data_IF_306363348681
#
_entry.id   IF_306363348681
#
_cell.length_a   1.000
_cell.length_b   1.000
_cell.length_c   1.000
_cell.angle_alpha   90.00
_cell.angle_beta   90.00
_cell.angle_gamma   90.00
#
_symmetry.space_group_name_H-M   'P 1'
#
loop_
_entity.id
_entity.type
_entity.pdbx_description
1 polymer ?
#
# COMPACT_ATOMS: atom_id res chain seq x y z
N UNK A 1 -10.69 -24.67 9.79
CA UNK A 1 -10.62 -23.33 9.40
C UNK A 1 -10.86 -22.12 10.67
N UNK A 2 -10.04 -21.92 11.41
CA UNK A 2 -10.27 -21.18 12.07
C UNK A 2 -10.84 -20.09 12.35
N UNK A 3 -12.47 -19.43 12.31
CA UNK A 3 -13.31 -18.11 12.08
C UNK A 3 -12.29 -16.97 12.54
N UNK A 4 -12.09 -16.00 10.77
CA UNK A 4 -11.55 -14.88 11.10
C UNK A 4 -11.82 -14.17 12.18
N UNK A 5 -12.98 -13.86 12.31
CA UNK A 5 -13.74 -13.46 13.53
C UNK A 5 -12.93 -13.42 14.84
N UNK A 6 -12.47 -15.23 15.34
CA UNK A 6 -11.89 -15.35 16.42
C UNK A 6 -11.00 -14.87 17.23
N UNK A 7 -9.99 -14.24 16.14
CA UNK A 7 -9.28 -13.58 16.17
C UNK A 7 -9.01 -12.39 16.46
N UNK A 8 -10.21 -11.43 15.86
CA UNK A 8 -10.90 -10.27 17.07
C UNK A 8 -12.26 -10.59 18.29
N UNK A 9 -12.01 -11.44 18.46
CA UNK A 9 -12.52 -11.65 19.56
C UNK A 9 -11.93 -12.02 21.07
N UNK A 10 -10.57 -12.73 20.23
CA UNK A 10 -9.23 -12.96 21.69
C UNK A 10 -8.42 -11.53 21.94
N UNK A 11 -8.37 -11.64 23.16
CA UNK A 11 -8.23 -10.55 23.65
C UNK A 11 -6.45 -10.34 23.86
N UNK A 12 -5.58 -11.60 23.80
CA UNK A 12 -4.50 -11.81 23.46
C UNK A 12 -3.92 -11.89 22.16
N UNK A 13 -4.97 -11.29 20.80
CA UNK A 13 -4.50 -11.09 19.54
C UNK A 13 -3.62 -10.43 19.69
N UNK A 14 -1.88 -10.66 18.69
CA UNK A 14 -1.38 -9.42 18.15
C UNK A 14 -1.50 -8.85 16.90
N UNK A 15 -1.06 -7.76 16.85
CA UNK A 15 -1.09 -6.81 15.81
C UNK A 15 -0.86 -7.08 14.91
N UNK A 16 -0.13 -8.42 14.49
CA UNK A 16 0.21 -8.89 13.00
C UNK A 16 -1.03 -9.70 12.79
N UNK A 17 -1.52 -10.69 13.75
CA UNK A 17 -2.64 -11.36 13.66
C UNK A 17 -4.18 -10.73 13.31
N UNK A 18 -4.21 -9.51 13.72
CA UNK A 18 -5.22 -8.44 12.98
C UNK A 18 -5.00 -7.91 12.07
N UNK A 19 -3.94 -7.62 11.68
CA UNK A 19 -3.73 -7.16 10.43
C UNK A 19 -3.60 -8.20 9.10
N UNK A 20 -3.19 -9.25 9.24
CA UNK A 20 -3.46 -10.55 8.24
C UNK A 20 -5.10 -10.44 8.30
N UNK A 21 -5.96 -10.68 9.74
CA UNK A 21 -7.35 -11.16 9.81
C UNK A 21 -7.74 -10.19 8.80
N UNK A 22 -7.63 -8.41 8.92
CA UNK A 22 -8.12 -7.80 8.37
C UNK A 22 -7.81 -7.69 6.86
N UNK A 23 -6.71 -7.93 6.65
CA UNK A 23 -6.22 -7.98 5.03
C UNK A 23 -6.82 -9.33 4.48
N UNK A 24 -7.21 -10.33 5.07
CA UNK A 24 -7.81 -11.08 4.27
C UNK A 24 -9.18 -11.06 4.42
N UNK A 25 -10.07 -10.46 5.28
CA UNK A 25 -11.49 -9.86 5.16
C UNK A 25 -11.45 -9.18 4.24
N UNK A 26 -10.68 -7.99 3.57
CA UNK A 26 -11.14 -7.11 2.73
C UNK A 26 -10.85 -7.68 1.32
N UNK A 27 -9.87 -8.43 1.67
CA UNK A 27 -9.61 -9.25 0.10
C UNK A 27 -10.67 -10.26 -0.56
N UNK A 28 -11.58 -10.93 0.62
CA UNK A 28 -12.90 -11.42 0.52
C UNK A 28 -13.89 -10.56 -0.33
N UNK A 29 -13.69 -9.20 0.67
CA UNK A 29 -15.32 -7.94 0.70
C UNK A 29 -14.85 -7.36 -0.93
N UNK A 30 -13.78 -7.41 -1.57
CA UNK A 30 -13.58 -6.88 -2.88
C UNK A 30 -12.87 -8.43 -3.68
N UNK A 31 -13.63 -9.64 -3.38
CA UNK A 31 -13.45 -10.56 -4.03
C UNK A 31 -12.76 -10.59 -5.10
N UNK A 32 -11.89 -10.53 -4.45
CA UNK A 32 -10.10 -10.87 -4.77
C UNK A 32 -9.63 -12.91 -5.21
N UNK A 33 -8.81 -13.01 -6.33
CA UNK A 33 -8.91 -14.68 -6.33
C UNK A 33 -8.06 -15.32 -5.00
N UNK A 34 -8.75 -16.42 -4.76
CA UNK A 34 -8.28 -17.62 -3.64
C UNK A 34 -6.92 -17.32 -3.09
N UNK A 35 -5.84 -17.27 -4.21
CA UNK A 35 -4.62 -17.32 -4.41
C UNK A 35 -4.05 -16.07 -4.43
N UNK A 36 -4.91 -14.84 -4.13
CA UNK A 36 -4.21 -13.43 -3.90
C UNK A 36 -4.12 -13.26 -2.10
N UNK A 37 -3.14 -12.83 -1.78
CA UNK A 37 -2.79 -12.95 -0.76
C UNK A 37 -2.44 -11.17 0.17
N UNK A 38 -2.51 -10.54 -0.33
CA UNK A 38 -1.57 -9.02 -0.62
C UNK A 38 -2.66 -8.08 -1.61
N UNK A 39 -3.56 -7.15 -0.58
CA UNK A 39 -4.23 -6.21 -0.65
C UNK A 39 -3.72 -4.65 -1.59
N UNK A 40 -2.77 -4.59 -1.49
CA UNK A 40 -2.25 -3.89 -2.47
C UNK A 40 -1.98 -4.53 -4.04
N UNK A 41 -1.18 -5.88 -3.91
CA UNK A 41 -1.31 -6.57 -5.55
C UNK A 41 -2.88 -6.23 -5.43
N UNK A 42 -3.41 -6.98 -5.10
CA UNK A 42 -4.90 -6.95 -6.10
C UNK A 42 -5.38 -5.33 -6.06
N UNK A 43 -5.14 -4.19 -5.12
CA UNK A 43 -5.60 -3.19 -5.60
C UNK A 43 -4.89 -2.26 -6.78
N UNK A 44 -4.07 -2.62 -7.06
CA UNK A 44 -2.63 -1.87 -8.06
C UNK A 44 -3.59 -2.94 -9.14
N UNK A 45 -3.93 -3.88 -9.63
CA UNK A 45 -4.64 -4.88 -10.70
C UNK A 45 -6.46 -4.42 -10.91
N UNK A 46 -6.45 -3.72 -9.86
CA UNK A 46 -8.05 -3.49 -10.15
C UNK A 46 -8.09 -2.25 -10.60
N UNK A 47 -6.93 -1.46 -9.94
CA UNK A 47 -6.41 -0.10 -10.84
C UNK A 47 -6.31 0.19 -12.27
N UNK A 48 -5.45 -1.09 -12.42
CA UNK A 48 -5.00 -0.77 -14.09
C UNK A 48 -6.22 -1.76 -14.84
N UNK A 49 -7.07 -2.51 -14.39
CA UNK A 49 -8.26 -2.42 -14.84
C UNK A 49 -9.18 -1.64 -14.86
N UNK A 50 -9.54 -0.86 -13.86
CA UNK A 50 -10.11 0.63 -14.10
C UNK A 50 -9.67 1.40 -14.88
N UNK A 51 -8.26 1.71 -15.28
CA UNK A 51 -7.54 2.61 -16.34
C UNK A 51 -7.56 2.88 -17.72
N UNK A 52 -8.38 1.45 -18.36
CA UNK A 52 -8.26 0.60 -19.44
C UNK A 52 -9.98 1.32 -19.66
N UNK A 53 -10.73 1.68 -18.96
CA UNK A 53 -11.92 2.18 -18.87
C UNK A 53 -12.27 4.37 -19.59
N UNK A 54 -12.86 4.22 -20.17
CA UNK A 54 -13.41 5.44 -20.82
C UNK A 54 -13.30 6.57 -19.39
N UNK A 55 -13.85 6.05 -18.61
CA UNK A 55 -15.02 6.76 -17.33
C UNK A 55 -13.92 5.50 -16.28
N UNK A 56 -12.99 5.97 -15.60
CA UNK A 56 -12.51 4.93 -14.51
C UNK A 56 -13.47 5.47 -13.35
N UNK A 57 -13.75 4.10 -12.36
CA UNK A 57 -14.28 4.54 -11.24
C UNK A 57 -13.16 3.73 -10.36
N UNK A 58 -12.77 4.71 -9.66
CA UNK A 58 -11.49 5.23 -8.52
C UNK A 58 -12.66 4.41 -7.25
N UNK A 59 -13.90 4.55 -6.96
CA UNK A 59 -14.46 4.18 -5.98
C UNK A 59 -14.31 2.85 -5.56
N UNK A 60 -14.03 2.35 -6.90
CA UNK A 60 -14.44 0.23 -6.69
C UNK A 60 -12.66 -0.01 -6.16
N UNK A 61 -11.80 0.62 -5.83
CA UNK A 61 -10.75 -0.09 -5.88
C UNK A 61 -11.09 -0.47 -3.86
N UNK A 62 -10.07 -1.58 -3.72
CA UNK A 62 -9.95 -1.53 -2.50
C UNK A 62 -8.87 -0.64 -1.43
N UNK A 63 -9.21 -0.51 -0.60
CA UNK A 63 -8.23 0.30 0.58
C UNK A 63 -6.72 -0.18 0.35
N UNK A 64 -5.93 0.72 0.55
CA UNK A 64 -4.36 0.37 0.78
C UNK A 64 -4.46 -0.41 2.11
N UNK A 65 -2.95 -1.47 2.27
CA UNK A 65 -3.06 -2.31 3.07
C UNK A 65 -3.00 -1.63 4.39
N UNK A 66 -2.01 -0.38 4.43
CA UNK A 66 -1.82 0.38 6.02
C UNK A 66 -3.46 0.78 5.93
N UNK A 67 -4.65 1.43 5.40
CA UNK A 67 -5.57 1.85 5.68
C UNK A 67 -6.35 0.67 6.26
N UNK A 68 -6.53 -0.82 5.55
CA UNK A 68 -6.91 -1.57 5.82
C UNK A 68 -6.43 -2.35 7.49
N UNK A 69 -5.17 -1.75 7.64
CA UNK A 69 -4.63 -2.69 9.06
C UNK A 69 -5.22 -1.29 10.02
N UNK A 70 -5.14 -0.11 9.67
CA UNK A 70 -5.57 0.57 10.54
C UNK A 70 -6.96 0.61 10.91
N UNK A 71 -7.77 0.05 9.95
CA UNK A 71 -9.43 0.03 10.17
C UNK A 71 -9.48 -1.10 11.28
N UNK A 72 -8.78 -2.61 10.45
CA UNK A 72 -8.94 -3.57 11.32
C UNK A 72 -8.40 -3.79 12.97
N UNK A 73 -7.22 -2.50 13.51
CA UNK A 73 -6.82 -2.31 14.72
C UNK A 73 -8.16 -1.52 15.27
N UNK A 74 -8.74 -0.58 14.95
CA UNK A 74 -9.95 0.47 15.24
C UNK A 74 -11.27 -1.00 15.46
N UNK A 75 -11.48 -1.57 14.71
CA UNK A 75 -12.38 -2.84 15.16
C UNK A 75 -12.18 -3.65 16.25
N UNK A 76 -11.17 -3.84 15.95
CA UNK A 76 -10.12 -4.57 17.73
C UNK A 76 -10.74 -3.88 18.41
N UNK A 77 -10.43 -3.08 18.75
CA UNK A 77 -10.70 -2.15 19.82
C UNK A 77 -12.22 -2.22 20.05
N UNK A 78 -12.64 -1.75 19.01
CA UNK A 78 -14.13 -1.84 19.58
C UNK A 78 -15.10 -2.73 19.98
N UNK A 79 -14.60 -4.08 20.11
CA UNK A 79 -14.67 -5.22 19.85
C UNK A 79 -14.42 -5.83 21.38
N UNK A 80 -13.10 -5.75 21.60
CA UNK A 80 -12.39 -5.81 22.86
C UNK A 80 -13.07 -4.49 23.77
N UNK A 81 -13.89 -3.09 23.49
CA UNK A 81 -14.34 -2.40 24.53
C UNK A 81 -16.01 -2.92 24.80
N UNK A 82 -16.62 -3.80 23.73
CA UNK A 82 -17.90 -4.56 23.85
C UNK A 82 -17.75 -6.02 25.30
N UNK A 83 -16.18 -6.57 24.71
CA UNK A 83 -16.09 -7.39 25.97
C UNK A 83 -15.60 -7.11 27.41
N UNK A 84 -15.44 -5.96 27.61
CA UNK A 84 -15.04 -5.27 28.66
C UNK A 84 -13.70 -4.99 28.95
N UNK A 85 -12.81 -5.40 28.17
CA UNK A 85 -11.45 -5.35 28.22
C UNK A 85 -11.08 -3.92 27.88
N UNK A 86 -10.20 -3.09 28.85
CA UNK A 86 -9.36 -1.46 28.73
C UNK A 86 -8.22 -1.94 27.72
N UNK A 87 -8.73 -1.30 26.05
CA UNK A 87 -7.26 -1.04 25.76
C UNK A 87 -7.11 0.21 25.59
N UNK A 88 -5.86 0.77 25.30
CA UNK A 88 -5.52 1.84 24.82
C UNK A 88 -5.76 2.51 23.43
N UNK A 89 -6.44 3.43 23.58
CA UNK A 89 -6.73 4.13 21.84
C UNK A 89 -5.69 4.27 20.82
N UNK A 90 -4.36 5.01 21.10
CA UNK A 90 -3.64 5.09 20.48
C UNK A 90 -2.53 3.64 20.17
N UNK A 91 -2.76 2.28 21.03
CA UNK A 91 -2.26 1.95 20.37
C UNK A 91 -3.28 0.83 19.38
N UNK A 92 -4.44 1.48 18.93
CA UNK A 92 -5.44 0.62 18.17
C UNK A 92 -5.90 1.85 16.78
N UNK A 93 -5.06 2.18 16.22
CA UNK A 93 -5.71 2.72 15.14
C UNK A 93 -6.55 4.50 15.37
N UNK A 94 -6.15 4.78 16.65
CA UNK A 94 -6.80 6.23 16.83
C UNK A 94 -5.20 7.07 17.39
N UNK A 95 -5.13 8.44 16.84
CA UNK A 95 -4.28 8.95 17.71
C UNK A 95 -4.97 10.43 18.54
N UNK A 96 -4.27 10.60 19.77
CA UNK A 96 -4.49 11.18 20.29
C UNK A 96 -4.03 13.04 19.82
N UNK A 97 -4.85 13.84 19.82
CA UNK A 97 -4.74 15.26 19.83
C UNK A 97 -4.55 16.05 21.40
N UNK A 98 -4.04 16.70 21.31
CA UNK A 98 -3.18 17.62 22.17
C UNK A 98 -4.89 18.51 23.39
N UNK A 99 -5.62 18.12 22.73
CA UNK A 99 -6.37 18.69 23.47
C UNK A 99 -7.29 17.24 24.56
N UNK A 100 -6.61 15.90 24.06
CA UNK A 100 -6.86 14.90 24.37
C UNK A 100 -8.00 14.42 23.47
N UNK A 101 -8.78 14.82 22.41
CA UNK A 101 -8.98 14.11 21.67
C UNK A 101 -9.16 13.14 20.77
N UNK A 102 -9.96 12.02 20.45
CA UNK A 102 -8.98 11.05 19.84
C UNK A 102 -9.79 10.97 18.17
N UNK A 103 -8.43 11.09 17.17
CA UNK A 103 -8.82 11.17 15.78
C UNK A 103 -8.86 9.49 15.16
N UNK A 104 -9.42 9.59 14.36
CA UNK A 104 -8.72 7.95 13.89
C UNK A 104 -7.70 8.16 12.57
N UNK A 105 -6.47 7.30 12.89
CA UNK A 105 -5.78 7.08 11.85
C UNK A 105 -6.43 6.22 10.93
N UNK A 106 -6.00 7.26 9.88
CA UNK A 106 -6.60 7.08 8.17
C UNK A 106 -5.66 5.83 7.66
N UNK A 107 -4.31 5.93 7.76
CA UNK A 107 -3.15 5.09 7.14
C UNK A 107 -1.51 5.33 7.71
N UNK A 108 -0.82 4.74 8.15
CA UNK A 108 0.57 5.16 8.39
C UNK A 108 1.27 5.19 6.57
N UNK A 109 1.11 4.72 5.65
CA UNK A 109 1.29 4.49 4.48
C UNK A 109 2.17 5.95 3.83
N UNK A 110 3.37 6.07 3.26
CA UNK A 110 3.26 7.57 2.97
C UNK A 110 2.60 8.05 1.79
N UNK A 111 2.00 9.12 1.84
CA UNK A 111 1.04 9.66 0.80
C UNK A 111 1.27 9.92 -0.52
N UNK A 112 2.50 9.35 -1.12
CA UNK A 112 3.01 8.93 -2.08
C UNK A 112 4.47 8.01 -1.81
N UNK A 113 4.95 7.20 -2.90
CA UNK A 113 6.44 6.21 -2.73
C UNK A 113 6.91 7.96 -2.72
N UNK A 114 8.02 7.90 -2.36
CA UNK A 114 9.25 8.49 -1.95
C UNK A 114 9.71 8.83 -3.85
N UNK A 115 9.53 7.71 -4.41
CA UNK A 115 10.50 7.41 -5.98
C UNK A 115 9.02 8.87 -6.99
N UNK A 116 8.05 8.65 -6.22
CA UNK A 116 7.28 9.67 -7.55
C UNK A 116 6.96 10.59 -7.11
N UNK A 117 7.22 11.24 -6.11
CA UNK A 117 7.80 12.49 -5.25
C UNK A 117 8.50 12.82 -5.69
N UNK A 118 9.93 12.10 -5.98
CA UNK A 118 11.20 13.02 -6.55
C UNK A 118 11.29 12.75 -7.95
N UNK A 119 9.83 12.30 -8.66
CA UNK A 119 9.91 11.76 -10.27
C UNK A 119 9.94 13.47 -10.83
N UNK A 120 10.85 13.97 -10.90
CA UNK A 120 10.87 15.31 -11.80
C UNK A 120 10.68 15.49 -13.04
N UNK A 121 9.89 15.49 -13.70
CA UNK A 121 10.23 15.72 -15.57
C UNK A 121 10.56 16.89 -15.80
N UNK A 122 11.90 16.74 -16.46
CA UNK A 122 12.73 17.54 -17.27
C UNK A 122 11.56 17.77 -18.68
N UNK A 123 10.97 18.94 -18.75
CA UNK A 123 10.75 19.35 -20.72
C UNK A 123 11.95 19.41 -21.36
N UNK A 124 12.67 19.14 -21.51
CA UNK A 124 13.89 18.77 -22.39
C UNK A 124 13.75 17.87 -23.74
N UNK A 125 13.99 18.67 -24.54
CA UNK A 125 13.98 17.78 -25.72
C UNK A 125 14.80 17.44 -26.57
N UNK A 126 16.18 17.30 -25.97
CA UNK A 126 17.17 17.30 -26.69
C UNK A 126 18.35 16.52 -25.34
N UNK A 127 18.02 16.55 -24.28
CA UNK A 127 18.87 15.98 -23.52
C UNK A 127 18.82 16.84 -22.00
N UNK A 128 18.68 16.45 -21.00
CA UNK A 128 18.69 16.65 -19.32
C UNK A 128 20.43 17.81 -19.38
N UNK A 129 21.13 18.20 -20.13
CA UNK A 129 22.22 19.00 -20.21
C UNK A 129 22.03 20.33 -19.20
N UNK A 130 23.13 20.73 -18.98
CA UNK A 130 23.08 22.49 -18.34
C UNK A 130 21.87 23.35 -18.39
N UNK A 131 21.08 23.70 -19.44
CA UNK A 131 20.11 23.95 -19.36
C UNK A 131 18.56 23.45 -18.84
N UNK A 132 18.30 22.18 -18.42
CA UNK A 132 17.56 21.41 -17.43
C UNK A 132 17.18 21.94 -16.18
N UNK A 133 15.98 22.37 -16.15
CA UNK A 133 15.41 22.78 -14.77
C UNK A 133 15.63 21.77 -13.61
N UNK A 134 15.96 20.93 -13.66
CA UNK A 134 15.72 18.88 -12.62
C UNK A 134 17.23 19.72 -11.72
N UNK A 135 18.27 19.72 -12.96
CA UNK A 135 19.82 20.09 -12.68
C UNK A 135 20.34 21.48 -12.09
N UNK A 136 19.57 22.47 -12.61
CA UNK A 136 19.49 23.47 -12.19
C UNK A 136 18.97 23.89 -10.64
N UNK A 137 17.84 22.89 -10.17
CA UNK A 137 17.38 22.66 -8.82
C UNK A 137 18.21 21.56 -8.17
N UNK A 138 19.43 21.03 -8.80
CA UNK A 138 19.87 20.01 -8.09
C UNK A 138 19.42 18.72 -7.88
N UNK A 139 18.51 18.37 -8.34
CA UNK A 139 17.83 17.39 -8.86
C UNK A 139 17.95 16.72 -10.30
N UNK A 140 18.01 14.98 -9.87
CA UNK A 140 17.67 13.63 -10.37
C UNK A 140 16.56 14.05 -11.61
N UNK A 141 16.63 13.78 -13.12
CA UNK A 141 15.51 13.72 -13.98
C UNK A 141 15.17 12.03 -13.78
N UNK A 142 13.58 11.75 -13.29
CA UNK A 142 13.02 10.75 -13.65
C UNK A 142 13.33 9.71 -14.85
N UNK A 143 12.97 8.22 -14.66
CA UNK A 143 13.07 7.30 -15.84
C UNK A 143 12.54 7.84 -17.13
N UNK A 144 10.79 8.71 -16.87
CA UNK A 144 9.77 8.46 -17.83
C UNK A 144 9.82 10.16 -18.09
N UNK A 145 10.95 10.74 -17.88
CA UNK A 145 11.20 12.15 -18.62
C UNK A 145 11.18 12.05 -20.06
N UNK A 146 9.41 12.25 -20.52
CA UNK A 146 8.89 11.89 -21.80
C UNK A 146 9.65 12.08 -23.46
N UNK A 147 10.62 13.10 -23.05
CA UNK A 147 11.35 13.98 -24.58
C UNK A 147 12.56 13.47 -24.51
N UNK A 148 13.59 13.26 -23.50
CA UNK A 148 14.69 12.73 -23.26
C UNK A 148 15.33 11.69 -23.75
N UNK A 149 14.25 10.30 -24.65
CA UNK A 149 14.81 9.49 -25.42
C UNK A 149 15.44 8.69 -24.92
N UNK A 150 15.65 7.86 -24.13
CA UNK A 150 17.08 7.25 -23.44
C UNK A 150 18.29 8.35 -23.47
N UNK A 151 18.04 9.29 -23.99
CA UNK A 151 19.42 10.36 -23.49
C UNK A 151 19.75 10.91 -22.86
N UNK A 152 19.23 10.98 -21.05
CA UNK A 152 18.93 11.56 -20.25
C UNK A 152 20.25 11.83 -19.40
N UNK A 153 20.91 12.48 -19.99
CA UNK A 153 22.75 12.89 -19.08
C UNK A 153 22.43 13.31 -17.14
N UNK A 154 21.14 12.86 -16.92
CA UNK A 154 20.81 13.47 -15.42
C UNK A 154 19.93 12.81 -15.49
N UNK A 155 19.36 11.35 -16.01
CA UNK A 155 18.61 10.34 -15.36
C UNK A 155 18.66 9.45 -13.82
N UNK A 156 18.23 9.62 -12.94
CA UNK A 156 18.38 8.99 -11.54
C UNK A 156 19.10 7.51 -12.44
N UNK A 157 20.14 6.69 -10.85
CA UNK A 157 19.90 5.01 -11.52
C UNK A 157 18.23 3.83 -11.67
N UNK A 158 18.26 3.03 -12.26
CA UNK A 158 17.26 2.36 -12.07
C UNK A 158 17.28 1.50 -10.90
N UNK A 159 16.80 1.72 -9.46
CA UNK A 159 16.59 0.94 -8.63
C UNK A 159 16.29 -0.46 -9.17
N UNK A 160 16.65 -1.29 -8.97
CA UNK A 160 16.33 -2.84 -8.69
C UNK A 160 15.45 -3.12 -7.71
N UNK A 161 14.25 -2.90 -7.70
CA UNK A 161 13.08 -3.95 -6.61
C UNK A 161 13.32 -5.04 -7.09
N UNK A 162 13.92 -5.91 -6.31
CA UNK A 162 13.71 -7.37 -6.49
C UNK A 162 12.44 -7.56 -5.56
N UNK A 163 11.59 -8.03 -6.68
CA UNK A 163 10.80 -8.42 -6.41
C UNK A 163 10.93 -10.23 -6.30
N UNK A 164 11.02 -10.25 -5.08
CA UNK A 164 10.88 -12.25 -4.79
C UNK A 164 9.94 -13.14 -5.36
N UNK A 165 9.79 -13.38 -6.46
CA UNK A 165 8.68 -14.05 -7.20
C UNK A 165 8.99 -15.55 -6.57
N UNK A 166 8.23 -15.70 -5.54
CA UNK A 166 8.42 -17.33 -5.16
C UNK A 166 8.11 -17.92 -6.45
N UNK A 167 9.46 -19.08 -6.98
CA UNK A 167 9.06 -20.20 -7.70
C UNK A 167 9.03 -21.31 -6.88
N UNK A 168 7.60 -21.58 -6.72
CA UNK A 168 6.95 -22.56 -6.69
C UNK A 168 7.96 -23.99 -8.10
N UNK A 169 8.64 -24.87 -7.15
CA UNK A 169 9.31 -26.16 -7.89
C UNK A 169 8.26 -27.22 -7.44
N UNK A 170 7.35 -27.43 -8.17
CA UNK A 170 6.38 -28.62 -8.24
C UNK A 170 7.88 -29.90 -8.28
N UNK A 171 8.13 -30.48 -7.46
CA UNK A 171 8.56 -31.90 -7.52
C UNK A 171 7.23 -32.81 -7.10
N UNK A 172 6.66 -33.18 -8.80
CA UNK A 172 6.11 -34.52 -8.46
C UNK A 172 6.68 -35.73 -8.53
N UNK A 173 6.21 -36.33 -7.55
CA UNK A 173 6.34 -37.88 -7.71
C UNK A 173 7.25 -39.36 -7.11
N UNK A 174 6.90 -39.54 -5.99
CA UNK A 174 7.75 -41.13 -6.60
C UNK A 174 7.36 -41.93 -5.06
N UNK A 175 6.32 -42.92 -5.61
CA UNK A 175 5.88 -44.34 -5.28
C UNK A 175 5.47 -44.22 -3.75
#
# INVERSE_FOLDING_TARGET
MKNIADIFYNPSSTSDAISQAGEKMFLAIYKAPANEHNLNNHRYAAFLKSSTKVKSDLSSLPPTKGAAEQYSFRVYLQIQQWLNNQLLPDQWGWARGDDGSLFPVTTNDPVAPGTILNCIFCRCTTGCGGGCGCRKAGMQCSSVCGTCHCICTNGAPLEEEEFELDREVEESNEI
#
